data_IF_440960188378
#
_entry.id   IF_440960188378
#
_cell.length_a   1.000
_cell.length_b   1.000
_cell.length_c   1.000
_cell.angle_alpha   90.00
_cell.angle_beta   90.00
_cell.angle_gamma   90.00
#
_symmetry.space_group_name_H-M   'P 1'
#
loop_
_entity.id
_entity.type
_entity.pdbx_description
1 polymer ?
#
# COMPACT_ATOMS: atom_id res chain seq x y z
N UNK A 1 18.12 9.40 -10.84
CA UNK A 1 17.27 9.40 -9.59
C UNK A 1 17.78 7.66 -9.34
N UNK A 2 18.13 7.73 -8.08
CA UNK A 2 18.26 6.35 -7.22
C UNK A 2 17.11 6.26 -6.47
N UNK A 3 16.97 4.64 -6.23
CA UNK A 3 15.79 4.54 -5.35
C UNK A 3 15.54 5.30 -3.78
N UNK A 4 16.34 6.17 -3.44
CA UNK A 4 16.46 6.60 -1.93
C UNK A 4 15.86 8.10 -2.14
N UNK A 5 15.94 8.69 -3.62
CA UNK A 5 15.53 10.63 -4.03
C UNK A 5 14.36 9.64 -4.50
N UNK A 6 14.09 8.34 -5.00
CA UNK A 6 12.49 8.21 -5.09
C UNK A 6 11.83 8.02 -4.03
N UNK A 7 12.23 7.29 -2.96
CA UNK A 7 11.43 7.29 -1.90
C UNK A 7 11.11 8.68 -1.70
N UNK A 8 12.18 9.47 -1.35
CA UNK A 8 11.47 10.69 -0.48
C UNK A 8 11.05 11.43 -1.71
N UNK A 9 10.62 11.24 -2.74
CA UNK A 9 9.85 12.08 -3.40
C UNK A 9 8.68 11.78 -3.28
N UNK A 10 8.13 10.30 -3.58
CA UNK A 10 7.30 9.91 -3.63
C UNK A 10 6.48 9.97 -1.66
N UNK A 11 7.34 9.93 -0.88
CA UNK A 11 6.82 10.36 0.67
C UNK A 11 6.26 11.52 0.93
N UNK A 12 7.35 12.06 -0.12
CA UNK A 12 6.92 14.10 0.24
C UNK A 12 5.17 13.86 -0.37
N UNK A 13 5.23 13.25 -1.40
CA UNK A 13 4.04 13.62 -2.22
C UNK A 13 2.90 12.62 -1.25
N UNK A 14 2.56 12.29 -0.79
CA UNK A 14 1.78 11.23 0.19
C UNK A 14 1.79 12.23 1.36
N UNK A 15 2.41 12.97 1.94
CA UNK A 15 2.46 13.56 3.02
C UNK A 15 1.24 14.47 3.18
N UNK A 16 0.52 14.98 1.93
CA UNK A 16 -0.74 15.77 2.00
C UNK A 16 -1.49 15.10 2.47
N UNK A 17 -1.95 13.86 2.91
CA UNK A 17 -3.18 12.47 2.88
C UNK A 17 -2.53 12.16 3.58
N UNK A 18 -1.65 11.34 3.89
CA UNK A 18 -1.26 10.15 4.50
C UNK A 18 -0.39 10.31 6.14
N UNK A 19 -0.86 9.92 7.33
CA UNK A 19 0.59 9.44 8.29
C UNK A 19 1.40 8.68 7.84
N UNK A 20 2.82 9.55 7.87
CA UNK A 20 3.95 8.68 7.47
C UNK A 20 4.47 8.23 8.71
N UNK A 21 5.27 7.20 9.02
CA UNK A 21 6.26 6.59 9.96
C UNK A 21 7.27 5.96 9.21
N UNK A 22 8.51 6.31 9.13
CA UNK A 22 9.52 6.05 8.66
C UNK A 22 10.56 4.90 9.62
N UNK A 23 11.12 3.81 8.86
CA UNK A 23 11.46 3.14 9.38
C UNK A 23 10.71 2.26 10.45
N UNK A 24 9.00 2.02 9.93
CA UNK A 24 7.84 1.97 10.68
C UNK A 24 8.64 -0.03 11.08
N UNK A 25 8.32 -0.43 12.46
CA UNK A 25 8.22 -1.83 12.42
C UNK A 25 6.62 -2.24 12.46
N UNK A 26 6.26 -3.20 11.31
CA UNK A 26 4.90 -3.67 11.20
C UNK A 26 4.87 -5.60 11.04
N UNK A 27 4.42 -5.96 12.35
CA UNK A 27 4.83 -7.07 12.97
C UNK A 27 6.24 -7.29 12.87
N UNK A 28 6.54 -8.64 12.14
CA UNK A 28 7.72 -9.40 12.24
C UNK A 28 9.06 -7.93 11.52
N UNK A 29 8.44 -7.51 10.73
CA UNK A 29 9.76 -6.65 9.53
C UNK A 29 9.65 -5.35 10.08
N UNK A 30 10.96 -4.98 9.56
CA UNK A 30 10.93 -3.36 9.41
C UNK A 30 10.64 -2.59 7.69
N UNK A 31 9.81 -1.33 7.54
CA UNK A 31 9.64 -1.37 6.24
C UNK A 31 10.39 0.29 6.25
N UNK A 32 10.68 0.82 5.10
CA UNK A 32 11.32 1.58 4.66
C UNK A 32 10.42 3.07 5.04
N UNK A 33 9.49 2.57 4.63
CA UNK A 33 8.17 3.88 5.87
C UNK A 33 6.91 2.84 5.35
N UNK A 34 6.09 3.24 5.98
CA UNK A 34 4.68 3.02 6.03
C UNK A 34 4.06 4.03 6.16
N UNK A 35 2.82 4.47 4.63
CA UNK A 35 1.89 5.46 5.23
C UNK A 35 0.53 5.23 5.00
N UNK A 36 -0.09 5.91 5.86
CA UNK A 36 -1.35 5.07 6.29
C UNK A 36 -2.48 6.12 5.66
N UNK A 37 -3.82 6.18 5.57
CA UNK A 37 -4.63 7.12 5.41
C UNK A 37 -5.87 5.95 6.15
N UNK A 38 -7.05 7.10 6.66
CA UNK A 38 -8.10 6.27 7.59
C UNK A 38 -8.67 7.59 6.64
N UNK A 39 -9.69 7.44 5.98
CA UNK A 39 -10.81 8.21 5.37
C UNK A 39 -12.30 7.79 5.91
N UNK A 40 -12.77 8.81 6.59
CA UNK A 40 -14.33 8.60 6.98
C UNK A 40 -15.32 9.17 6.04
N UNK A 41 -16.35 7.88 5.77
CA UNK A 41 -17.25 8.39 4.63
C UNK A 41 -18.53 8.10 5.88
N UNK A 42 -18.73 9.41 6.46
CA UNK A 42 -20.00 10.05 7.22
C UNK A 42 -21.45 10.00 6.09
N UNK A 43 -22.01 9.04 5.68
CA UNK A 43 -23.61 9.77 5.16
C UNK A 43 -24.27 10.24 5.88
N UNK A 44 -24.65 11.48 5.86
CA UNK A 44 -25.68 11.91 6.47
C UNK A 44 -27.05 11.76 5.84
N UNK A 45 -28.09 11.17 6.71
CA UNK A 45 -29.62 11.17 6.32
C UNK A 45 -30.29 12.42 6.76
N UNK A 46 -30.60 12.78 5.95
CA UNK A 46 -31.87 13.84 5.93
C UNK A 46 -32.42 14.66 7.73
N UNK A 47 -31.85 13.99 8.78
CA UNK A 47 -32.11 14.68 10.11
C UNK A 47 -30.95 14.54 10.83
N UNK A 48 -30.56 15.55 11.60
CA UNK A 48 -29.53 15.39 12.79
C UNK A 48 -29.58 14.93 13.78
N UNK A 49 -30.60 13.66 13.99
CA UNK A 49 -30.71 12.58 15.34
C UNK A 49 -30.09 11.14 14.57
N UNK A 50 -29.71 10.67 13.63
CA UNK A 50 -29.61 9.42 13.23
C UNK A 50 -28.17 9.30 12.24
N UNK A 51 -27.44 9.37 12.60
CA UNK A 51 -25.91 8.99 12.46
C UNK A 51 -26.37 7.03 11.96
N UNK A 52 -26.62 7.17 10.92
CA UNK A 52 -27.33 5.37 10.41
C UNK A 52 -25.90 4.87 10.15
N UNK A 53 -24.80 5.05 9.62
CA UNK A 53 -23.62 4.60 9.28
C UNK A 53 -22.95 5.34 9.27
N UNK A 54 -21.44 4.93 10.05
CA UNK A 54 -19.83 5.56 9.42
C UNK A 54 -19.22 4.12 9.39
N UNK A 55 -18.95 4.21 7.70
CA UNK A 55 -17.88 3.80 6.74
C UNK A 55 -16.38 3.92 7.06
N UNK A 56 -15.46 3.33 7.74
CA UNK A 56 -14.84 3.68 7.49
C UNK A 56 -13.45 2.88 6.62
N UNK A 57 -12.77 3.64 5.64
CA UNK A 57 -11.87 2.91 4.60
C UNK A 57 -10.37 3.26 5.04
N UNK A 58 -9.63 1.96 5.36
CA UNK A 58 -8.33 2.51 5.21
C UNK A 58 -6.93 1.96 4.17
N UNK A 59 -6.23 2.77 4.13
CA UNK A 59 -4.83 2.09 3.21
C UNK A 59 -4.02 2.31 3.78
N UNK A 60 -3.10 1.04 3.92
CA UNK A 60 -2.00 1.17 4.75
C UNK A 60 -1.18 0.73 3.30
N UNK A 61 0.28 1.59 3.22
CA UNK A 61 1.19 1.48 2.01
C UNK A 61 2.61 1.17 2.51
N UNK A 62 3.63 0.42 2.23
CA UNK A 62 4.25 -0.37 2.49
C UNK A 62 5.00 -0.13 1.62
N UNK A 63 6.59 0.86 2.14
CA UNK A 63 7.67 1.10 1.03
C UNK A 63 8.61 -0.16 1.23
N UNK A 64 9.19 -0.68 0.28
CA UNK A 64 10.41 -1.05 0.64
C UNK A 64 11.39 -1.14 -0.38
N UNK A 65 12.35 -0.88 -0.49
CA UNK A 65 14.02 -0.75 -1.17
C UNK A 65 14.58 -1.49 -1.43
N UNK A 66 14.97 -2.49 -2.18
CA UNK A 66 16.70 -3.39 -2.65
C UNK A 66 16.56 -3.11 -4.31
N UNK A 67 18.13 -3.34 -4.10
CA UNK A 67 19.18 -3.30 -5.45
C UNK A 67 18.14 -3.87 -6.22
N UNK A 68 18.45 -5.36 -5.94
CA UNK A 68 17.61 -5.90 -7.23
C UNK A 68 16.43 -6.79 -6.83
N UNK A 69 15.18 -6.55 -7.37
CA UNK A 69 14.06 -7.32 -7.35
C UNK A 69 13.68 -8.49 -7.67
N UNK A 70 14.03 -9.31 -7.06
CA UNK A 70 13.85 -11.14 -7.79
C UNK A 70 12.55 -11.50 -7.59
N UNK A 71 11.75 -12.54 -7.75
CA UNK A 71 10.51 -13.44 -7.67
C UNK A 71 10.32 -14.18 -6.48
N UNK A 72 11.74 -14.37 -5.92
CA UNK A 72 11.55 -14.49 -4.21
C UNK A 72 11.22 -13.79 -3.98
N UNK A 73 11.76 -12.30 -3.67
CA UNK A 73 11.66 -11.15 -2.37
C UNK A 73 9.89 -11.05 -2.96
N UNK A 74 9.72 -10.80 -3.78
CA UNK A 74 8.03 -10.37 -4.50
C UNK A 74 7.04 -11.38 -3.45
N UNK A 75 7.22 -12.49 -3.87
CA UNK A 75 6.31 -13.55 -3.15
C UNK A 75 6.81 -13.55 -1.50
N UNK A 76 7.88 -13.13 -1.17
CA UNK A 76 8.40 -13.43 0.55
C UNK A 76 7.33 -11.90 1.09
N UNK A 77 7.61 -10.91 0.24
CA UNK A 77 7.02 -9.91 0.82
C UNK A 77 5.48 -9.70 0.86
N UNK A 78 4.96 -10.04 0.13
CA UNK A 78 3.62 -10.39 -0.19
C UNK A 78 2.89 -11.40 0.55
N UNK A 79 3.90 -12.79 1.09
CA UNK A 79 3.00 -13.55 2.07
C UNK A 79 3.33 -12.51 3.48
N UNK A 80 4.55 -11.94 3.89
CA UNK A 80 4.03 -11.23 4.94
C UNK A 80 2.72 -10.42 5.01
N UNK A 81 2.94 -9.77 4.08
CA UNK A 81 1.35 -8.96 3.67
C UNK A 81 0.11 -9.29 3.87
N UNK A 82 0.31 -10.35 3.83
CA UNK A 82 -1.18 -11.16 4.06
C UNK A 82 -1.21 -12.23 5.01
N UNK A 83 0.21 -12.33 5.72
CA UNK A 83 0.02 -13.53 6.53
C UNK A 83 0.35 -12.97 8.17
N UNK A 84 1.21 -11.98 8.06
CA UNK A 84 1.77 -10.65 9.18
C UNK A 84 0.96 -9.81 9.50
N UNK A 85 1.15 -8.86 7.70
CA UNK A 85 1.16 -7.21 8.33
C UNK A 85 -0.50 -7.15 8.11
N UNK A 86 -1.41 -7.96 7.27
CA UNK A 86 -2.78 -7.67 7.61
C UNK A 86 -3.66 -8.07 8.91
N UNK A 87 -3.17 -9.04 9.52
CA UNK A 87 -3.98 -8.85 11.04
C UNK A 87 -3.44 -7.60 11.67
N UNK A 88 -2.16 -7.61 11.85
CA UNK A 88 -1.50 -6.12 12.63
C UNK A 88 -2.32 -4.89 12.34
N UNK A 89 -2.15 -4.96 10.90
CA UNK A 89 -2.96 -3.38 10.42
C UNK A 89 -3.93 -3.35 10.50
N UNK A 90 -5.11 -3.90 10.32
CA UNK A 90 -6.44 -4.33 10.10
C UNK A 90 -7.39 -4.63 11.29
N UNK A 91 -6.72 -5.46 12.12
CA UNK A 91 -7.52 -6.10 13.06
C UNK A 91 -6.47 -6.10 14.64
N UNK A 92 -6.13 -5.61 14.88
CA UNK A 92 -4.33 -5.40 15.77
C UNK A 92 -5.39 -6.15 16.77
N UNK A 93 -4.84 -7.91 17.29
CA UNK A 93 -5.41 -8.05 18.66
C UNK A 93 -7.05 -8.89 18.92
N UNK A 94 -7.26 -8.82 17.44
CA UNK A 94 -8.64 -9.41 17.24
C UNK A 94 -8.51 -10.29 15.90
N UNK A 95 -10.07 -11.00 15.80
CA UNK A 95 -10.20 -11.86 14.68
C UNK A 95 -10.41 -11.36 13.66
N UNK A 96 -11.66 -10.12 13.88
CA UNK A 96 -11.78 -9.34 12.80
C UNK A 96 -11.67 -7.87 12.76
N UNK A 97 -12.12 -6.65 12.01
CA UNK A 97 -12.17 -5.77 12.04
C UNK A 97 -13.38 -5.43 12.95
N UNK A 98 -12.85 -3.82 13.18
CA UNK A 98 -13.92 -3.66 14.53
C UNK A 98 -15.41 -2.96 13.30
N UNK A 99 -16.47 -2.68 14.24
CA UNK A 99 -17.46 -1.80 13.22
C UNK A 99 -17.66 -0.92 13.11
N UNK A 100 -18.07 -0.76 12.14
CA UNK A 100 -18.26 0.40 10.39
C UNK A 100 -16.52 0.46 9.92
N UNK A 101 -15.73 -0.69 9.48
CA UNK A 101 -14.77 -1.06 8.85
C UNK A 101 -15.70 -1.19 7.94
N UNK A 102 -15.44 -0.90 6.37
CA UNK A 102 -15.72 -1.02 5.05
C UNK A 102 -14.93 -1.89 4.18
N UNK A 103 -13.48 -1.22 4.20
CA UNK A 103 -12.39 -1.79 3.31
C UNK A 103 -11.17 -1.80 4.25
N UNK A 104 -10.04 -2.06 3.74
CA UNK A 104 -8.50 -2.10 3.49
C UNK A 104 -7.88 -2.28 2.48
N UNK A 105 -7.08 -1.58 2.27
CA UNK A 105 -6.11 -1.28 0.98
C UNK A 105 -4.75 -1.95 1.58
N UNK A 106 -4.08 -2.91 1.62
CA UNK A 106 -2.67 -3.27 1.72
C UNK A 106 -1.73 -3.37 0.63
N UNK A 107 -0.91 -2.21 0.72
CA UNK A 107 0.02 -1.78 -0.26
C UNK A 107 1.44 -2.51 0.10
N UNK A 108 2.15 -2.96 -1.14
CA UNK A 108 3.80 -3.21 -1.12
C UNK A 108 4.10 -2.49 -2.08
N UNK A 109 4.68 -1.31 -2.29
CA UNK A 109 5.68 -0.97 -3.03
C UNK A 109 7.39 -0.87 -3.37
N UNK A 110 7.62 -1.56 -4.19
CA UNK A 110 9.12 -2.01 -4.21
C UNK A 110 9.97 -0.55 -5.24
N UNK A 111 10.86 -0.10 -4.62
CA UNK A 111 11.37 0.40 -5.19
C UNK A 111 12.79 0.23 -5.56
N UNK A 112 13.60 -0.18 -6.78
CA UNK A 112 14.70 -1.18 -7.14
C UNK A 112 15.52 -0.68 -8.41
N UNK A 113 16.78 -0.73 -7.72
CA UNK A 113 17.43 -0.13 -9.37
C UNK A 113 17.62 -1.25 -10.66
N UNK A 114 16.83 -2.40 -10.07
CA UNK A 114 16.92 -3.62 -11.22
C UNK A 114 15.50 -4.25 -11.02
N UNK A 115 14.90 -4.62 -12.05
CA UNK A 115 13.80 -5.39 -11.68
C UNK A 115 13.82 -6.53 -12.66
N UNK A 116 14.05 -8.05 -12.13
CA UNK A 116 14.58 -9.25 -13.17
C UNK A 116 12.87 -9.40 -13.56
N UNK A 117 12.76 -10.05 -14.91
CA UNK A 117 11.84 -10.43 -15.80
C UNK A 117 10.56 -11.34 -14.80
N UNK A 118 11.08 -12.28 -14.05
CA UNK A 118 10.20 -13.32 -13.39
C UNK A 118 9.67 -12.39 -12.26
N UNK A 119 10.38 -11.22 -11.71
CA UNK A 119 9.79 -10.73 -10.52
C UNK A 119 8.94 -9.47 -10.98
N UNK A 120 8.95 -8.77 -12.08
CA UNK A 120 7.53 -8.33 -12.77
C UNK A 120 6.60 -9.15 -13.21
N UNK A 121 6.70 -10.71 -13.42
CA UNK A 121 5.83 -11.08 -13.78
C UNK A 121 5.16 -11.67 -12.46
N UNK A 122 6.08 -11.96 -11.20
CA UNK A 122 5.38 -12.73 -9.93
C UNK A 122 4.49 -11.49 -9.28
N UNK A 123 4.93 -10.37 -9.57
CA UNK A 123 4.08 -9.14 -9.44
C UNK A 123 2.68 -9.27 -9.88
N UNK A 124 2.37 -9.13 -11.39
CA UNK A 124 1.32 -9.31 -12.06
C UNK A 124 0.62 -10.01 -11.72
N UNK A 125 1.02 -11.25 -11.10
CA UNK A 125 0.09 -12.63 -10.51
C UNK A 125 -0.49 -12.58 -9.27
N UNK A 126 0.23 -11.54 -8.28
CA UNK A 126 -0.02 -11.78 -7.13
C UNK A 126 -1.67 -10.87 -6.87
N UNK A 127 -2.61 -12.03 -5.74
CA UNK A 127 -3.83 -11.84 -5.39
C UNK A 127 -3.96 -12.23 -4.20
N UNK A 128 -5.03 -10.33 -3.42
CA UNK A 128 -5.29 -11.16 -2.04
C UNK A 128 -6.40 -10.37 -2.14
N UNK A 129 -7.70 -10.93 -1.34
CA UNK A 129 -8.88 -10.34 -0.83
C UNK A 129 -9.60 -11.25 0.68
N UNK A 130 -9.69 -11.07 1.29
CA UNK A 130 -10.08 -11.37 2.56
C UNK A 130 -11.51 -10.75 3.29
N UNK A 131 -12.22 -11.37 3.12
CA UNK A 131 -13.54 -10.98 3.06
C UNK A 131 -14.22 -11.11 4.92
N UNK A 132 -14.23 -10.42 5.56
CA UNK A 132 -14.53 -10.24 7.61
C UNK A 132 -15.95 -10.91 7.53
N UNK A 133 -16.52 -12.18 8.23
CA UNK A 133 -17.56 -12.12 8.23
C UNK A 133 -18.90 -12.22 7.27
N UNK A 134 -18.59 -12.96 5.98
CA UNK A 134 -19.59 -12.52 4.53
C UNK A 134 -19.42 -11.06 4.00
N UNK A 135 -18.32 -10.06 4.00
CA UNK A 135 -18.37 -8.75 4.18
C UNK A 135 -19.01 -7.95 5.38
N UNK A 136 -19.92 -8.82 5.83
CA UNK A 136 -20.32 -7.64 7.45
C UNK A 136 -19.47 -6.57 8.49
N UNK A 137 -18.77 -7.39 7.89
CA UNK A 137 -17.03 -5.94 8.27
C UNK A 137 -16.13 -6.10 7.68
N UNK A 138 -16.63 -6.06 6.47
CA UNK A 138 -15.94 -5.89 5.27
C UNK A 138 -15.11 -6.31 4.63
N UNK A 139 -13.51 -5.75 4.32
CA UNK A 139 -12.56 -6.27 3.63
C UNK A 139 -11.20 -6.19 3.26
N UNK A 140 -10.15 -6.67 3.02
CA UNK A 140 -8.86 -6.47 2.93
C UNK A 140 -8.49 -6.78 1.21
N UNK A 141 -8.02 -6.19 0.76
CA UNK A 141 -7.57 -6.52 -0.72
C UNK A 141 -5.59 -6.20 -0.86
N UNK A 142 -5.04 -6.89 -1.19
CA UNK A 142 -3.73 -6.52 -1.20
C UNK A 142 -3.26 -6.24 -2.61
N UNK A 143 -2.54 -4.89 -2.44
CA UNK A 143 -2.42 -4.31 -3.98
C UNK A 143 -0.15 -4.40 -3.98
N UNK A 144 -0.15 -4.20 -4.88
CA UNK A 144 1.26 -4.21 -5.15
C UNK A 144 1.87 -3.98 -6.57
N UNK A 145 2.77 -3.07 -6.09
CA UNK A 145 3.49 -2.24 -7.21
C UNK A 145 4.98 -1.93 -7.22
N UNK A 146 5.73 -2.78 -8.51
CA UNK A 146 7.20 -2.61 -8.12
C UNK A 146 7.50 -1.28 -9.12
N UNK A 147 8.80 -0.86 -9.04
CA UNK A 147 9.24 0.37 -9.62
C UNK A 147 10.73 0.32 -9.91
N UNK A 148 11.28 0.43 -11.37
CA UNK A 148 13.08 -0.21 -11.97
C UNK A 148 13.22 1.64 -11.72
N UNK A 149 13.99 2.26 -10.72
CA UNK A 149 13.79 3.37 -10.82
C UNK A 149 14.85 3.93 -11.46
N UNK A 150 15.70 3.46 -12.28
CA UNK A 150 16.48 4.08 -13.57
C UNK A 150 16.07 4.47 -14.64
N UNK A 151 14.86 3.37 -15.08
CA UNK A 151 14.24 2.89 -16.56
C UNK A 151 12.91 3.66 -16.60
N UNK A 152 12.24 3.52 -15.21
CA UNK A 152 10.96 3.83 -15.08
C UNK A 152 10.20 2.78 -15.42
N UNK A 153 10.71 1.61 -15.33
CA UNK A 153 9.40 0.33 -15.66
C UNK A 153 8.65 0.10 -14.67
N UNK A 154 7.41 -0.51 -14.67
CA UNK A 154 6.97 -0.75 -13.75
C UNK A 154 5.60 -2.11 -13.94
N UNK A 155 6.08 -3.19 -13.05
CA UNK A 155 4.76 -3.96 -12.92
C UNK A 155 4.18 -3.66 -11.50
N UNK A 156 2.72 -3.97 -11.51
CA UNK A 156 1.39 -4.33 -10.49
C UNK A 156 0.92 -4.81 -10.90
N UNK A 157 -0.14 -5.49 -9.63
CA UNK A 157 -0.82 -6.50 -9.76
C UNK A 157 -2.48 -5.51 -10.09
N UNK A 158 -3.40 -6.25 -10.46
CA UNK A 158 -4.90 -5.91 -11.04
C UNK A 158 -5.10 -4.93 -10.05
N UNK A 159 -4.74 -5.13 -8.44
CA UNK A 159 -5.65 -3.84 -7.72
C UNK A 159 -4.59 -2.67 -7.72
N UNK A 160 -3.76 -3.01 -7.70
CA UNK A 160 -2.56 -1.59 -7.57
C UNK A 160 -1.93 -0.68 -9.27
N UNK A 161 -3.09 -1.27 -10.07
CA UNK A 161 -2.91 -0.51 -11.52
C UNK A 161 -3.16 1.41 -11.26
N UNK A 162 -3.80 1.60 -10.15
CA UNK A 162 -4.56 2.48 -9.96
C UNK A 162 -3.11 3.63 -9.77
N UNK A 163 -2.52 2.93 -8.80
CA UNK A 163 -0.54 3.80 -8.20
C UNK A 163 -0.12 4.01 -10.00
N UNK A 164 -0.32 3.18 -10.55
CA UNK A 164 0.93 3.47 -12.08
C UNK A 164 0.57 4.99 -12.05
N UNK A 165 -0.36 5.62 -12.32
CA UNK A 165 -0.32 6.95 -13.52
C UNK A 165 0.44 8.24 -12.02
N UNK A 166 -0.13 8.15 -10.39
CA UNK A 166 1.21 8.87 -9.63
C UNK A 166 2.48 8.46 -10.09
N UNK A 167 2.39 7.25 -9.99
CA UNK A 167 4.09 6.99 -10.14
C UNK A 167 4.99 7.45 -11.50
N UNK A 168 4.01 7.29 -12.56
CA UNK A 168 4.46 7.83 -13.67
C UNK A 168 4.91 9.35 -13.50
N UNK A 169 4.10 10.10 -13.11
CA UNK A 169 4.51 11.39 -12.67
C UNK A 169 5.74 11.71 -11.78
N UNK A 170 5.69 11.09 -10.66
CA UNK A 170 6.56 11.17 -9.89
C UNK A 170 8.07 11.33 -10.50
N UNK A 171 8.49 10.09 -11.27
CA UNK A 171 9.67 9.67 -12.45
C UNK A 171 9.55 10.55 -13.40
N UNK A 172 8.38 11.50 -13.44
CA UNK A 172 8.75 12.88 -14.65
C UNK A 172 9.60 14.08 -14.25
N UNK A 173 9.02 14.53 -13.32
CA UNK A 173 9.91 15.47 -12.28
C UNK A 173 11.56 15.80 -12.32
N UNK A 174 11.61 16.41 -12.55
CA UNK A 174 13.27 16.82 -12.95
C UNK A 174 14.12 16.80 -10.79
N UNK A 175 14.82 16.10 -10.86
CA UNK A 175 15.39 16.50 -9.33
C UNK A 175 15.69 17.80 -8.53
N UNK A 176 15.35 18.48 -9.46
CA UNK A 176 15.91 19.90 -9.02
C UNK A 176 14.50 20.98 -8.68
N UNK A 177 13.67 20.19 -7.87
CA UNK A 177 12.14 21.29 -8.44
C UNK A 177 11.47 20.37 -6.72
N UNK A 178 12.29 20.07 -6.13
CA UNK A 178 12.04 19.54 -4.62
C UNK A 178 12.16 20.79 -4.07
N UNK A 179 10.46 21.95 -3.19
CA UNK A 179 11.60 23.19 -2.57
C UNK A 179 12.08 22.14 -1.03
#
# INVERSE_FOLDING_TARGET
MDTAQMLERTLQSFAANYDITRGAQVASRRVEALAQLRAMNSRYMLSKKWVVWQANAFEHCMFVTVPTLTAETVRDWFAFLTEEAEPELVHPGADVPPEGHMYSYLTVVYLCERMEPEAAQAVRKLRFTRNYRFSLRGWATGRALAVEVPTGEMAYNAQGKEMRKHFRQLLKVPAETAP
#
